data_IF_461769343247
#
_entry.id   IF_461769343247
#
_cell.length_a   1.000
_cell.length_b   1.000
_cell.length_c   1.000
_cell.angle_alpha   90.00
_cell.angle_beta   90.00
_cell.angle_gamma   90.00
#
_symmetry.space_group_name_H-M   'P 1'
#
loop_
_entity.id
_entity.type
_entity.pdbx_description
1 polymer ?
#
# COMPACT_ATOMS: atom_id res chain seq x y z
N UNK A 1 -25.62 7.75 23.96
CA UNK A 1 -23.79 8.35 23.65
C UNK A 1 -22.83 7.24 23.52
N UNK A 2 -22.73 6.32 22.87
CA UNK A 2 -21.84 5.01 22.56
C UNK A 2 -20.69 5.85 21.73
N UNK A 3 -19.76 5.97 22.43
CA UNK A 3 -18.21 5.67 21.77
C UNK A 3 -17.84 5.04 21.25
N UNK A 4 -17.59 4.90 20.35
CA UNK A 4 -16.89 4.03 19.26
C UNK A 4 -15.40 4.11 19.68
N UNK A 5 -14.90 2.89 20.36
CA UNK A 5 -13.80 3.31 20.54
C UNK A 5 -13.14 2.51 18.97
N UNK A 6 -11.98 3.55 18.26
CA UNK A 6 -11.76 3.23 17.40
C UNK A 6 -10.27 2.25 17.78
N UNK A 7 -10.93 1.12 17.16
CA UNK A 7 -9.86 -0.30 16.99
C UNK A 7 -8.56 0.03 16.05
N UNK A 8 -7.66 0.32 16.86
CA UNK A 8 -6.11 0.09 16.20
C UNK A 8 -5.59 -1.33 15.51
N UNK A 9 -6.78 -1.85 15.47
CA UNK A 9 -6.60 -3.47 14.92
C UNK A 9 -6.74 -3.85 13.53
N UNK A 10 -5.76 -4.47 12.75
CA UNK A 10 -5.93 -4.96 11.27
C UNK A 10 -7.40 -5.80 11.48
N UNK A 11 -8.68 -5.32 10.55
CA UNK A 11 -9.56 -6.25 10.36
C UNK A 11 -9.27 -7.20 8.80
N UNK A 12 -9.76 -8.28 8.95
CA UNK A 12 -9.68 -9.22 8.56
C UNK A 12 -11.17 -8.89 7.21
N UNK A 13 -10.59 -8.61 6.08
CA UNK A 13 -11.53 -8.62 5.21
C UNK A 13 -13.07 -9.91 4.92
N UNK A 14 -14.04 -9.02 5.07
CA UNK A 14 -15.47 -10.00 4.60
C UNK A 14 -15.46 -10.63 2.90
N UNK A 15 -15.63 -11.56 2.64
CA UNK A 15 -15.47 -11.69 1.14
C UNK A 15 -16.69 -11.53 0.58
N UNK A 16 -17.60 -10.20 0.58
CA UNK A 16 -18.04 -9.12 0.01
C UNK A 16 -17.85 -9.20 -1.54
N UNK A 17 -18.06 -9.74 -2.44
CA UNK A 17 -17.14 -9.44 -3.73
C UNK A 17 -18.52 -7.88 -4.54
N UNK A 18 -17.73 -6.78 -4.69
CA UNK A 18 -18.44 -6.21 -5.43
C UNK A 18 -17.56 -5.96 -6.76
N UNK A 19 -18.77 -6.42 -7.75
CA UNK A 19 -17.93 -5.89 -9.12
C UNK A 19 -18.70 -4.82 -9.47
N UNK A 20 -17.43 -3.98 -9.77
CA UNK A 20 -17.95 -2.94 -10.88
C UNK A 20 -17.57 -2.83 -12.31
N UNK A 21 -18.25 -2.09 -13.05
CA UNK A 21 -17.97 -2.26 -14.24
C UNK A 21 -16.70 -1.05 -14.57
N UNK A 22 -15.70 -1.90 -15.42
CA UNK A 22 -14.69 -0.67 -16.01
C UNK A 22 -14.86 -0.83 -17.05
N UNK A 23 -14.29 0.71 -17.98
CA UNK A 23 -14.20 0.63 -19.51
C UNK A 23 -13.18 -0.20 -20.67
N UNK A 24 -12.41 -0.48 -20.97
CA UNK A 24 -11.36 -0.90 -21.45
C UNK A 24 -10.91 0.21 -22.23
N UNK A 25 -11.40 0.89 -22.42
CA UNK A 25 -10.86 2.41 -22.93
C UNK A 25 -9.78 2.81 -21.64
N UNK A 26 -8.51 2.90 -22.04
CA UNK A 26 -7.07 3.98 -21.21
C UNK A 26 -7.86 5.73 -21.47
N UNK A 27 -8.41 5.83 -20.51
CA UNK A 27 -8.96 7.30 -20.38
C UNK A 27 -7.13 8.48 -20.53
N UNK A 28 -6.58 8.29 -21.59
CA UNK A 28 -5.81 9.27 -21.98
C UNK A 28 -6.10 10.88 -20.85
N UNK A 29 -4.55 11.63 -20.24
CA UNK A 29 -5.22 12.53 -19.88
C UNK A 29 -5.61 13.57 -20.98
N UNK A 30 -5.97 13.54 -21.92
CA UNK A 30 -6.27 13.97 -23.28
C UNK A 30 -7.54 13.50 -23.74
N UNK A 31 -7.96 14.41 -24.86
CA UNK A 31 -9.46 14.14 -25.49
C UNK A 31 -9.64 12.75 -26.06
N UNK A 32 -10.41 12.19 -25.79
CA UNK A 32 -10.87 10.45 -26.18
C UNK A 32 -11.77 10.70 -27.62
N UNK A 33 -10.99 9.99 -28.59
CA UNK A 33 -12.19 9.72 -29.84
C UNK A 33 -12.90 8.71 -29.42
N UNK A 34 -14.20 9.64 -30.33
CA UNK A 34 -15.63 8.78 -29.67
C UNK A 34 -15.75 6.88 -30.34
N UNK A 35 -14.73 6.92 -31.40
CA UNK A 35 -15.30 5.94 -32.50
C UNK A 35 -14.60 3.93 -31.69
N UNK A 36 -14.12 3.91 -30.32
CA UNK A 36 -13.56 2.47 -29.91
C UNK A 36 -15.05 2.12 -28.89
N UNK A 37 -16.07 1.95 -29.64
CA UNK A 37 -17.29 1.20 -28.79
C UNK A 37 -17.09 -0.63 -28.50
N UNK A 38 -16.89 -0.78 -27.74
CA UNK A 38 -17.86 -1.73 -26.40
C UNK A 38 -16.86 -3.55 -26.72
N UNK A 39 -15.66 -3.53 -26.26
CA UNK A 39 -15.40 -4.88 -25.76
C UNK A 39 -15.51 -4.62 -23.66
N UNK A 40 -16.70 -4.55 -23.52
CA UNK A 40 -16.67 -4.14 -21.82
C UNK A 40 -16.07 -5.43 -20.89
N UNK A 41 -14.84 -5.60 -20.38
CA UNK A 41 -14.35 -6.73 -20.14
C UNK A 41 -14.27 -6.16 -18.55
N UNK A 42 -15.28 -6.99 -17.72
CA UNK A 42 -15.59 -6.69 -15.89
C UNK A 42 -14.41 -7.00 -15.13
N UNK A 43 -13.66 -5.70 -14.60
CA UNK A 43 -13.14 -6.16 -13.42
C UNK A 43 -13.65 -6.23 -12.59
N UNK A 44 -12.80 -7.21 -11.82
CA UNK A 44 -12.96 -6.92 -10.19
C UNK A 44 -11.59 -6.40 -9.44
N UNK A 45 -11.79 -5.56 -8.85
CA UNK A 45 -10.48 -4.98 -8.07
C UNK A 45 -9.80 -6.00 -7.09
N UNK A 46 -10.69 -7.02 -6.57
CA UNK A 46 -10.19 -7.50 -5.43
C UNK A 46 -9.23 -8.97 -6.42
N UNK A 47 -9.68 -9.28 -7.81
CA UNK A 47 -8.58 -10.03 -8.29
C UNK A 47 -7.38 -9.22 -8.94
N UNK A 48 -7.56 -8.00 -9.18
CA UNK A 48 -6.52 -7.50 -9.49
C UNK A 48 -5.51 -7.01 -8.37
N UNK A 49 -5.84 -6.78 -7.23
CA UNK A 49 -5.34 -5.96 -5.74
C UNK A 49 -4.98 -7.36 -4.95
N UNK A 50 -5.63 -8.17 -4.85
CA UNK A 50 -5.47 -9.37 -4.20
C UNK A 50 -5.10 -10.36 -4.25
N UNK A 51 -3.76 -10.88 -4.57
CA UNK A 51 -3.45 -12.14 -4.46
C UNK A 51 -3.44 -13.42 -3.41
N UNK A 52 -3.42 -12.87 -2.36
CA UNK A 52 -3.48 -13.83 -1.06
C UNK A 52 -4.51 -13.58 -0.29
N UNK A 53 -5.60 -13.63 -0.25
CA UNK A 53 -6.55 -13.10 0.31
C UNK A 53 -6.25 -13.34 2.06
N UNK A 54 -5.89 -14.29 2.33
CA UNK A 54 -5.59 -14.65 3.75
C UNK A 54 -4.63 -13.93 4.34
N UNK A 55 -3.67 -13.23 3.35
CA UNK A 55 -2.39 -12.72 3.68
C UNK A 55 -2.54 -11.12 3.04
N UNK A 56 -3.64 -10.10 2.67
CA UNK A 56 -3.07 -9.17 2.09
C UNK A 56 -4.47 -8.16 3.06
N UNK A 57 -4.01 -6.67 3.37
CA UNK A 57 -4.11 -6.22 4.45
C UNK A 57 -4.41 -4.75 3.75
N UNK A 58 -5.38 -3.81 3.92
CA UNK A 58 -5.32 -2.23 3.32
C UNK A 58 -5.20 -1.38 4.78
N UNK A 59 -3.85 -0.91 4.37
CA UNK A 59 -3.88 0.22 5.31
C UNK A 59 -3.84 1.83 4.60
N UNK A 60 -4.26 2.67 5.67
CA UNK A 60 -4.08 4.04 5.49
C UNK A 60 -2.92 4.50 5.76
N UNK A 61 -2.39 5.69 5.00
CA UNK A 61 -0.97 6.02 4.86
C UNK A 61 -1.26 6.90 6.23
N UNK A 62 -0.95 7.26 7.23
CA UNK A 62 -0.88 8.21 7.91
C UNK A 62 0.90 9.57 7.91
N UNK A 63 0.99 10.49 7.45
CA UNK A 63 1.91 11.54 7.13
C UNK A 63 2.57 11.17 5.35
N UNK A 64 3.69 11.87 5.19
CA UNK A 64 4.10 12.50 4.02
C UNK A 64 5.52 11.77 3.94
N UNK A 65 6.01 10.67 4.51
CA UNK A 65 7.09 10.24 4.52
C UNK A 65 7.70 9.78 3.54
N UNK A 66 7.07 9.22 2.39
CA UNK A 66 7.28 8.58 1.69
C UNK A 66 6.23 9.14 0.30
N UNK A 67 6.43 10.76 -0.14
CA UNK A 67 5.97 11.47 -0.76
C UNK A 67 6.66 11.53 -2.27
N UNK A 68 7.81 11.12 -2.19
CA UNK A 68 8.85 11.23 -3.37
C UNK A 68 8.73 9.85 -4.36
N UNK A 69 7.83 9.04 -3.49
CA UNK A 69 7.78 7.75 -4.03
C UNK A 69 6.23 7.34 -4.55
N UNK A 70 5.34 9.01 -4.72
CA UNK A 70 4.16 8.79 -4.80
C UNK A 70 2.98 8.19 -4.08
N UNK A 71 3.33 8.32 -2.29
CA UNK A 71 2.82 7.54 -1.47
C UNK A 71 2.68 8.81 0.07
N UNK A 72 1.61 9.37 -0.81
CA UNK A 72 1.03 10.44 0.24
C UNK A 72 0.26 10.08 1.47
N UNK A 73 -0.29 11.16 2.34
CA UNK A 73 -1.55 11.19 3.22
C UNK A 73 -2.36 10.78 3.29
N UNK A 74 -3.68 9.86 3.49
CA UNK A 74 -4.60 9.24 3.26
C UNK A 74 -4.98 8.24 2.05
N UNK A 75 -3.31 8.31 1.57
CA UNK A 75 -3.72 6.91 0.69
C UNK A 75 -3.74 5.54 1.26
N UNK A 76 -4.89 4.70 0.05
CA UNK A 76 -4.41 3.44 0.94
C UNK A 76 -3.74 2.37 0.70
N UNK A 77 -3.09 1.73 1.53
CA UNK A 77 -2.11 0.66 0.74
C UNK A 77 -2.44 -0.88 0.86
N UNK A 78 -2.37 -1.65 -0.23
CA UNK A 78 -2.52 -3.06 -0.54
C UNK A 78 -0.94 -3.69 0.08
N UNK A 79 -1.31 -4.48 1.26
CA UNK A 79 -0.05 -4.73 2.04
C UNK A 79 -0.03 -7.00 1.88
N UNK A 80 0.89 -7.39 1.47
CA UNK A 80 0.86 -8.80 1.08
C UNK A 80 1.91 -8.94 2.36
N UNK A 81 1.73 -10.21 3.19
CA UNK A 81 2.36 -10.56 4.57
C UNK A 81 3.08 -12.22 4.08
N UNK A 82 2.69 -12.75 2.64
CA UNK A 82 2.95 -13.80 2.16
C UNK A 82 4.31 -13.64 1.41
N UNK A 83 4.47 -12.39 0.78
CA UNK A 83 5.63 -12.06 -0.40
C UNK A 83 6.59 -11.89 0.21
N UNK A 84 7.77 -12.46 0.56
CA UNK A 84 9.27 -12.16 0.87
C UNK A 84 9.81 -10.88 0.61
N UNK A 85 9.98 -10.37 1.44
CA UNK A 85 10.19 -8.64 1.59
C UNK A 85 11.90 -8.97 0.29
N UNK A 86 12.20 -7.69 -0.62
CA UNK A 86 13.43 -7.67 -1.54
C UNK A 86 13.77 -6.18 -1.39
N UNK A 87 15.19 -5.67 -1.57
CA UNK A 87 15.34 -4.67 -1.68
C UNK A 87 15.01 -3.83 -2.72
N UNK A 88 14.61 -2.51 -2.63
CA UNK A 88 13.82 -1.36 -3.23
C UNK A 88 12.60 -1.88 -3.19
N UNK A 89 11.83 -2.53 -2.59
CA UNK A 89 10.66 -2.86 -2.00
C UNK A 89 9.76 -1.87 -1.23
N UNK A 90 8.57 -1.26 -1.39
CA UNK A 90 7.91 -0.64 -0.02
C UNK A 90 7.67 -1.68 0.53
N UNK A 91 7.61 -1.02 2.11
CA UNK A 91 7.74 -2.64 2.88
C UNK A 91 6.75 -1.66 3.87
N UNK A 92 5.66 -2.54 4.71
CA UNK A 92 5.73 -2.10 5.85
C UNK A 92 6.47 -2.58 7.01
N UNK A 93 6.63 -2.21 8.08
CA UNK A 93 7.47 -2.61 8.96
C UNK A 93 7.24 -2.19 10.24
N UNK A 94 7.58 -2.92 10.95
CA UNK A 94 7.28 -2.85 12.81
C UNK A 94 8.80 -2.20 13.65
N UNK A 95 8.80 -1.08 13.75
CA UNK A 95 10.01 -0.29 14.42
C UNK A 95 9.67 -0.23 15.95
N UNK A 96 10.10 -0.53 17.00
CA UNK A 96 9.55 -0.64 18.27
C UNK A 96 8.39 -0.74 18.76
N UNK A 97 7.78 -1.25 17.89
CA UNK A 97 6.14 -1.66 18.32
C UNK A 97 5.26 -0.72 17.34
N UNK A 98 5.90 0.28 16.74
CA UNK A 98 4.74 1.13 15.70
C UNK A 98 5.25 0.35 14.28
N UNK A 99 4.01 1.15 13.44
CA UNK A 99 4.10 0.69 12.29
C UNK A 99 4.51 2.11 11.45
N UNK A 100 5.68 1.53 10.38
CA UNK A 100 6.17 2.81 9.79
C UNK A 100 6.04 1.73 8.22
N UNK A 101 6.10 2.98 7.29
CA UNK A 101 5.81 2.42 5.63
C UNK A 101 7.18 3.43 5.19
N UNK A 102 7.91 2.14 4.87
CA UNK A 102 9.36 2.80 4.38
C UNK A 102 10.22 1.80 3.09
N UNK A 103 11.27 2.16 2.10
CA UNK A 103 11.73 1.65 1.36
C UNK A 103 12.52 0.91 2.24
N UNK A 104 12.59 -0.36 1.70
CA UNK A 104 13.06 -1.42 2.26
C UNK A 104 14.67 -1.77 1.32
N UNK A 105 15.86 -1.27 2.57
CA UNK A 105 17.44 -1.15 2.11
C UNK A 105 18.03 -2.11 2.36
N UNK A 106 18.39 -3.80 1.83
CA UNK A 106 18.74 -4.68 2.01
C UNK A 106 20.33 -4.60 1.10
N UNK A 107 21.41 -4.65 1.84
CA UNK A 107 22.63 -4.21 0.73
C UNK A 107 23.88 -4.90 2.08
N UNK A 108 24.80 -5.89 1.47
CA UNK A 108 25.86 -6.21 2.13
C UNK A 108 25.63 -6.48 3.42
N UNK A 109 24.59 -7.52 4.09
CA UNK A 109 24.25 -8.17 5.42
C UNK A 109 23.77 -6.81 6.04
N UNK A 110 23.43 -5.40 5.58
CA UNK A 110 23.03 -4.71 6.38
C UNK A 110 21.61 -4.33 6.16
N UNK A 111 20.35 -3.96 6.89
CA UNK A 111 19.14 -3.77 6.97
C UNK A 111 19.09 -1.83 7.17
N UNK A 112 18.35 -1.33 6.34
CA UNK A 112 17.73 0.11 6.17
C UNK A 112 16.65 0.46 5.69
N UNK A 113 15.44 0.58 6.23
CA UNK A 113 14.44 1.44 6.05
C UNK A 113 14.61 3.04 5.68
N UNK A 114 14.37 3.09 4.26
CA UNK A 114 14.69 4.46 3.62
C UNK A 114 13.52 5.09 3.03
N UNK A 115 13.37 6.51 4.03
CA UNK A 115 11.98 7.41 3.74
C UNK A 115 12.71 7.44 1.96
N UNK A 116 11.38 7.82 1.45
CA UNK A 116 10.47 8.73 0.51
C UNK A 116 10.57 9.82 0.28
N UNK A 117 11.10 10.60 1.74
CA UNK A 117 10.93 11.70 1.57
C UNK A 117 12.41 12.50 2.12
N UNK A 118 13.26 13.30 1.89
CA UNK A 118 14.50 13.94 1.62
C UNK A 118 14.38 14.47 3.67
N UNK A 119 13.46 15.11 4.10
CA UNK A 119 12.69 15.94 4.96
C UNK A 119 12.81 14.60 6.26
N UNK A 120 12.68 13.62 5.98
CA UNK A 120 12.48 12.38 6.78
C UNK A 120 14.17 11.61 7.09
N UNK A 121 14.79 11.07 8.65
CA UNK A 121 15.82 10.40 7.94
C UNK A 121 15.27 8.70 8.20
N UNK A 122 16.26 8.27 7.40
CA UNK A 122 16.40 7.07 7.05
C UNK A 122 16.42 6.47 8.74
N UNK A 123 15.69 5.15 9.05
CA UNK A 123 15.69 4.35 9.91
C UNK A 123 16.76 3.04 10.06
N UNK A 124 18.49 3.01 10.34
CA UNK A 124 18.98 2.17 10.65
C UNK A 124 18.96 1.49 11.85
N UNK A 125 18.38 0.07 11.99
CA UNK A 125 18.31 -0.32 13.19
C UNK A 125 19.34 -0.49 13.99
N UNK A 126 19.44 0.57 15.61
CA UNK A 126 20.43 0.09 15.97
C UNK A 126 20.98 -1.11 17.13
N UNK A 127 21.59 -1.36 17.39
CA UNK A 127 22.28 -2.51 18.45
C UNK A 127 20.42 -2.65 19.58
N UNK A 128 20.39 -3.48 19.61
CA UNK A 128 19.21 -4.04 20.38
C UNK A 128 17.91 -3.55 19.87
N UNK A 129 17.41 -2.67 18.86
CA UNK A 129 16.34 -2.14 18.10
C UNK A 129 16.06 -3.41 17.12
N UNK A 130 14.58 -3.40 17.67
CA UNK A 130 13.37 -4.79 16.81
C UNK A 130 12.95 -4.61 15.83
N UNK A 131 13.61 -4.25 14.57
CA UNK A 131 12.40 -4.18 13.58
C UNK A 131 12.56 -5.30 12.69
N UNK A 132 11.20 -5.72 12.11
CA UNK A 132 10.53 -6.65 11.81
C UNK A 132 10.03 -5.85 10.51
N UNK A 133 10.24 -6.93 9.76
CA UNK A 133 9.16 -6.44 8.50
C UNK A 133 7.86 -7.15 8.13
N UNK A 134 6.95 -6.08 8.32
CA UNK A 134 5.35 -7.58 8.61
C UNK A 134 5.07 -7.59 7.37
N UNK A 135 5.20 -6.89 6.47
CA UNK A 135 4.48 -7.19 4.88
C UNK A 135 5.59 -6.18 3.49
N UNK A 136 4.99 -6.47 2.38
CA UNK A 136 5.32 -5.84 1.34
C UNK A 136 4.35 -5.12 0.80
N UNK A 137 4.13 -3.91 0.19
CA UNK A 137 3.30 -2.89 -0.06
C UNK A 137 3.22 -3.40 -1.29
N UNK A 138 2.22 -3.76 -2.21
CA UNK A 138 1.58 -3.97 -3.47
C UNK A 138 0.96 -3.45 -4.77
N UNK A 139 0.70 -2.25 -4.06
CA UNK A 139 -0.47 -1.22 -4.36
C UNK A 139 -0.62 -0.03 -3.82
N UNK A 140 -0.61 1.29 -4.27
CA UNK A 140 -1.19 2.47 -3.58
C UNK A 140 -2.43 2.66 -4.40
N UNK A 141 -3.48 3.07 -3.73
CA UNK A 141 -4.78 3.30 -3.91
C UNK A 141 -4.90 5.03 -3.60
N UNK A 142 -4.78 5.94 -4.30
CA UNK A 142 -5.23 7.56 -4.33
C UNK A 142 -6.56 7.35 -4.49
N UNK A 143 -7.17 7.99 -3.70
CA UNK A 143 -9.14 8.42 -4.03
C UNK A 143 -8.73 10.17 -3.81
N UNK A 144 -9.15 10.84 -4.77
CA UNK A 144 -9.29 12.33 -5.11
C UNK A 144 -10.86 12.87 -4.64
N UNK A 145 -11.02 13.55 -4.08
CA UNK A 145 -12.34 13.68 -3.22
C UNK A 145 -13.25 14.45 -4.82
N UNK A 146 -14.15 14.12 -4.72
CA UNK A 146 -15.20 14.74 -6.22
C UNK A 146 -16.10 15.54 -5.61
#
# INVERSE_FOLDING_TARGET
MNSVLAQSVPVALSTEVLMLPIADARVHAGFPSPAEDFLVKRIDLNTVLVTHPQATFFLRVAGDSMRELGIEDGDLLVVNRAIKPRHGQIVVAVVDGDFAVKQLHLRAGRLKLKAGNPTYPDITPSDGQVVEVWGVVTSCIKQFQT
#
